data_IF_117688728564
#
_entry.id   IF_117688728564
#
_cell.length_a   1.000
_cell.length_b   1.000
_cell.length_c   1.000
_cell.angle_alpha   90.00
_cell.angle_beta   90.00
_cell.angle_gamma   90.00
#
_symmetry.space_group_name_H-M   'P 1'
#
loop_
_entity.id
_entity.type
_entity.pdbx_description
1 polymer ?
#
# COMPACT_ATOMS: atom_id res chain seq x y z
N UNK A 1 11.33 46.81 32.02
CA UNK A 1 11.31 45.47 31.57
C UNK A 1 9.66 44.92 31.53
N UNK A 2 10.07 44.94 30.16
CA UNK A 2 7.88 44.79 30.00
C UNK A 2 7.75 42.84 30.22
N UNK A 3 6.29 43.00 30.72
CA UNK A 3 5.70 42.22 30.82
C UNK A 3 4.52 42.43 29.88
N UNK A 4 3.82 41.05 29.59
CA UNK A 4 2.22 41.01 28.56
C UNK A 4 2.91 40.75 27.63
N UNK A 5 2.18 39.94 26.57
CA UNK A 5 0.79 38.89 26.06
C UNK A 5 1.33 37.17 25.79
N UNK A 6 1.09 36.35 26.20
CA UNK A 6 -0.07 35.43 26.20
C UNK A 6 -0.52 34.95 24.35
N UNK A 7 -0.71 33.59 24.23
CA UNK A 7 -1.29 33.22 23.98
C UNK A 7 -1.07 33.08 22.23
N UNK A 8 -0.70 31.62 21.20
CA UNK A 8 -1.54 31.47 20.76
C UNK A 8 -1.43 29.73 20.39
N UNK A 9 -1.99 29.08 20.81
CA UNK A 9 -2.54 27.49 21.09
C UNK A 9 -2.64 26.57 19.54
N UNK A 10 -1.85 25.91 19.23
CA UNK A 10 -1.47 24.60 18.34
C UNK A 10 -1.61 23.48 18.66
N UNK A 11 -2.08 23.29 19.87
CA UNK A 11 -2.76 22.05 20.34
C UNK A 11 -3.18 21.34 19.22
N UNK A 12 -3.29 21.06 18.09
CA UNK A 12 -3.63 20.02 16.93
C UNK A 12 -4.28 19.12 17.66
N UNK A 13 -5.41 18.90 18.17
CA UNK A 13 -6.54 18.22 18.54
C UNK A 13 -6.26 16.55 17.65
N UNK A 14 -5.05 15.88 18.05
CA UNK A 14 -5.13 14.42 17.37
C UNK A 14 -6.77 13.80 17.46
N UNK A 15 -7.54 14.34 16.70
CA UNK A 15 -8.36 13.26 17.15
C UNK A 15 -7.98 11.81 17.36
N UNK A 16 -8.55 11.25 18.27
CA UNK A 16 -7.97 9.80 18.65
C UNK A 16 -8.77 9.01 17.58
N UNK A 17 -7.96 8.53 16.40
CA UNK A 17 -8.50 7.62 15.54
C UNK A 17 -7.70 6.34 16.02
N UNK A 18 -9.11 5.97 16.97
CA UNK A 18 -9.04 4.62 17.23
C UNK A 18 -8.75 3.55 15.60
N UNK A 19 -7.19 2.99 15.54
CA UNK A 19 -7.28 1.98 14.73
C UNK A 19 -8.35 0.50 15.21
N UNK A 20 -9.04 0.38 13.94
CA UNK A 20 -9.62 -1.09 14.25
C UNK A 20 -9.58 -2.30 14.11
N UNK A 21 -8.67 -1.96 13.16
CA UNK A 21 -7.55 -3.38 12.97
C UNK A 21 -5.78 -3.05 12.68
N UNK A 22 -4.62 -3.48 13.43
CA UNK A 22 -3.42 -3.29 12.83
C UNK A 22 -2.90 -4.74 12.56
N UNK A 23 -2.53 -5.14 11.18
CA UNK A 23 -1.30 -6.17 10.98
C UNK A 23 -0.14 -5.26 10.34
N UNK A 24 1.05 -6.23 10.77
CA UNK A 24 2.28 -5.93 10.70
C UNK A 24 3.12 -7.09 9.87
N UNK A 25 3.71 -6.78 8.74
CA UNK A 25 4.58 -7.80 8.18
C UNK A 25 5.53 -7.32 8.09
N UNK A 26 7.07 -8.02 8.70
CA UNK A 26 8.47 -7.86 8.72
C UNK A 26 9.02 -8.72 7.63
N UNK A 27 9.59 -7.63 7.09
CA UNK A 27 10.22 -7.69 5.75
C UNK A 27 11.96 -7.62 5.69
N UNK A 28 12.48 -8.67 6.99
CA UNK A 28 13.67 -8.22 7.32
C UNK A 28 13.90 -7.37 8.42
N UNK A 29 15.55 -6.91 8.83
CA UNK A 29 15.60 -6.14 9.76
C UNK A 29 15.30 -4.71 9.68
N UNK A 30 14.93 -3.97 8.60
CA UNK A 30 15.03 -2.88 7.91
C UNK A 30 13.89 -2.60 7.00
N UNK A 31 13.34 -3.27 6.60
CA UNK A 31 12.14 -3.13 5.88
C UNK A 31 10.65 -3.75 7.01
N UNK A 32 9.40 -2.82 7.13
CA UNK A 32 8.16 -3.40 7.96
C UNK A 32 6.98 -2.77 7.17
N UNK A 33 6.10 -3.44 6.78
CA UNK A 33 4.59 -3.15 6.17
C UNK A 33 3.97 -3.22 7.21
N UNK A 34 2.84 -2.18 7.72
CA UNK A 34 1.60 -2.02 8.24
C UNK A 34 0.64 -2.17 7.54
N UNK A 35 -0.87 -2.86 7.95
CA UNK A 35 -2.09 -2.65 6.88
C UNK A 35 -3.18 -2.17 7.89
N UNK A 36 -3.69 -1.31 8.21
CA UNK A 36 -4.64 -1.02 9.09
C UNK A 36 -5.95 -0.56 9.01
N UNK A 37 -6.87 -0.98 9.51
CA UNK A 37 -8.37 -0.04 9.11
C UNK A 37 -8.80 1.12 10.06
N UNK A 38 -8.37 2.34 9.56
CA UNK A 38 -9.35 3.88 10.12
C UNK A 38 -10.41 3.91 9.74
N UNK A 39 -11.40 4.19 11.28
CA UNK A 39 -12.58 5.15 10.86
C UNK A 39 -12.24 6.62 10.42
N UNK A 40 -12.53 7.28 9.61
CA UNK A 40 -12.54 8.81 9.94
C UNK A 40 -14.27 9.61 10.24
N UNK A 41 -13.55 10.92 11.13
CA UNK A 41 -14.63 11.45 11.49
C UNK A 41 -16.23 11.28 10.85
N UNK A 42 -16.11 10.73 9.86
CA UNK A 42 -17.04 11.15 8.51
C UNK A 42 -17.66 9.56 8.73
N UNK A 43 -17.08 8.94 9.68
CA UNK A 43 -17.86 7.45 9.55
C UNK A 43 -17.45 6.59 8.59
N UNK A 44 -16.83 7.07 7.51
CA UNK A 44 -16.03 6.50 6.39
C UNK A 44 -15.02 5.54 6.72
N UNK A 45 -14.82 4.40 6.14
CA UNK A 45 -13.51 3.61 6.79
C UNK A 45 -12.69 3.12 6.08
N UNK A 46 -11.63 3.49 6.17
CA UNK A 46 -10.38 3.12 4.93
C UNK A 46 -9.16 2.00 5.26
N UNK A 47 -8.69 1.20 4.69
CA UNK A 47 -7.49 1.09 4.67
C UNK A 47 -6.69 1.63 4.45
N UNK A 48 -5.09 1.66 5.00
CA UNK A 48 -4.30 2.34 4.89
C UNK A 48 -3.38 0.97 5.17
N UNK A 49 -1.96 1.76 4.78
CA UNK A 49 -1.18 0.67 4.21
C UNK A 49 -0.19 1.47 4.23
N UNK A 50 1.31 0.92 4.92
CA UNK A 50 2.31 2.17 5.33
C UNK A 50 4.06 1.13 5.35
N UNK A 51 4.89 1.42 4.45
CA UNK A 51 5.93 1.39 4.73
C UNK A 51 6.43 2.26 5.80
N UNK A 52 7.36 0.87 6.46
CA UNK A 52 8.49 1.32 7.32
C UNK A 52 9.77 1.16 7.09
N UNK A 53 10.83 1.84 6.77
CA UNK A 53 12.16 0.78 6.45
C UNK A 53 13.12 2.31 6.93
N UNK A 54 14.28 1.90 6.70
CA UNK A 54 15.70 2.43 6.98
C UNK A 54 16.60 1.95 5.90
N UNK A 55 17.21 2.74 5.51
CA UNK A 55 18.84 2.86 4.69
C UNK A 55 19.30 3.39 4.74
N UNK A 56 20.58 3.46 4.07
CA UNK A 56 21.93 4.40 4.18
C UNK A 56 21.46 5.69 3.83
N UNK A 57 20.65 5.84 2.59
CA UNK A 57 19.60 7.11 1.96
C UNK A 57 18.99 7.96 2.92
N UNK A 58 18.72 6.98 4.09
CA UNK A 58 18.05 7.66 5.57
C UNK A 58 18.54 7.77 6.36
N UNK A 59 20.06 7.78 6.53
CA UNK A 59 20.87 7.88 8.15
C UNK A 59 20.22 6.79 8.46
N UNK A 60 20.19 6.08 8.22
CA UNK A 60 19.41 5.05 9.25
C UNK A 60 18.05 4.98 10.08
N UNK A 61 17.58 6.27 10.36
CA UNK A 61 16.46 6.74 10.60
C UNK A 61 15.25 5.74 10.14
N UNK A 62 14.35 5.59 10.54
CA UNK A 62 13.28 5.31 10.08
C UNK A 62 12.45 6.26 9.51
N UNK A 63 11.55 5.74 8.72
CA UNK A 63 11.24 6.67 7.50
C UNK A 63 9.96 5.59 7.59
N UNK A 64 8.88 6.77 7.12
CA UNK A 64 6.76 6.07 6.98
C UNK A 64 6.88 6.39 5.95
N UNK A 65 6.09 5.65 4.55
CA UNK A 65 5.76 6.21 3.50
C UNK A 65 3.94 5.31 4.00
N UNK A 66 3.50 6.16 3.37
CA UNK A 66 1.73 5.77 3.42
C UNK A 66 1.66 5.84 2.01
N UNK A 67 0.96 4.39 1.28
CA UNK A 67 0.42 4.19 0.49
C UNK A 67 -0.92 5.02 0.33
N UNK A 68 -1.80 5.72 -0.62
CA UNK A 68 -3.56 6.18 -0.53
C UNK A 68 -4.20 5.08 0.83
N UNK A 69 -4.74 6.06 0.84
CA UNK A 69 -6.42 4.86 2.10
C UNK A 69 -7.48 5.05 0.59
N UNK A 70 -7.35 3.57 1.11
CA UNK A 70 -8.44 2.56 0.20
C UNK A 70 -9.61 3.01 0.88
N UNK A 71 -10.79 3.49 0.56
CA UNK A 71 -12.33 3.46 1.07
C UNK A 71 -12.87 2.01 1.00
N UNK A 72 -13.28 1.96 2.10
CA UNK A 72 -14.06 0.32 1.74
C UNK A 72 -15.41 0.86 1.76
N UNK A 73 -16.27 0.04 1.13
CA UNK A 73 -16.03 -1.04 0.12
C UNK A 73 -14.89 -1.04 -1.36
N UNK A 74 -15.60 -0.32 -1.98
CA UNK A 74 -15.43 -0.15 -3.24
C UNK A 74 -13.71 0.12 -3.78
N UNK A 75 -13.16 0.70 -3.58
CA UNK A 75 -11.92 0.61 -3.99
C UNK A 75 -10.85 0.18 -3.10
N UNK A 76 -10.98 -0.58 -2.03
CA UNK A 76 -10.73 -1.93 -1.30
C UNK A 76 -10.88 -2.86 -2.18
N UNK A 77 -12.32 -3.35 -3.37
CA UNK A 77 -12.13 -4.15 -3.31
C UNK A 77 -11.54 -4.54 -4.76
N UNK A 78 -11.70 -3.36 -5.70
CA UNK A 78 -11.13 -2.95 -7.00
C UNK A 78 -9.14 -3.12 -6.75
N UNK A 79 -8.53 -2.71 -5.59
CA UNK A 79 -7.53 -3.21 -5.32
C UNK A 79 -7.16 -4.56 -5.00
N UNK A 80 -7.86 -5.23 -4.34
CA UNK A 80 -7.46 -6.68 -4.20
C UNK A 80 -8.01 -7.47 -5.46
N UNK A 81 -8.57 -7.25 -6.39
CA UNK A 81 -8.84 -7.58 -7.83
C UNK A 81 -7.68 -7.09 -8.88
N UNK A 82 -6.91 -5.71 -8.41
CA UNK A 82 -5.64 -5.89 -9.19
C UNK A 82 -4.27 -6.52 -8.97
N UNK A 83 -4.18 -6.63 -7.50
CA UNK A 83 -3.53 -7.55 -6.92
C UNK A 83 -3.73 -9.09 -7.63
N UNK A 84 -4.92 -9.77 -7.89
CA UNK A 84 -5.01 -10.81 -7.97
C UNK A 84 -5.11 -11.07 -9.59
N UNK A 85 -4.92 -10.58 -10.44
CA UNK A 85 -4.42 -9.89 -11.81
C UNK A 85 -2.91 -9.83 -12.07
N UNK A 86 -2.23 -8.86 -11.27
CA UNK A 86 -0.96 -9.02 -10.99
C UNK A 86 -0.37 -10.18 -10.15
N UNK A 87 -1.11 -10.83 -9.22
CA UNK A 87 -0.82 -12.23 -8.88
C UNK A 87 -0.47 -13.36 -10.33
N UNK A 88 -1.73 -13.42 -11.19
CA UNK A 88 -1.58 -14.08 -12.38
C UNK A 88 -0.66 -13.79 -13.30
N UNK A 89 -0.44 -12.41 -13.38
CA UNK A 89 0.58 -12.10 -14.57
C UNK A 89 1.73 -12.16 -14.21
N UNK A 90 2.35 -12.85 -12.81
CA UNK A 90 3.19 -12.90 -12.13
C UNK A 90 3.95 -14.29 -12.65
N UNK A 91 2.06 -15.07 -12.57
CA UNK A 91 2.57 -16.48 -12.70
C UNK A 91 3.47 -16.63 -14.14
N UNK A 92 3.90 -17.50 -14.68
CA UNK A 92 4.82 -18.49 -16.11
C UNK A 92 5.61 -16.81 -16.37
N UNK A 93 6.25 -15.72 -15.69
CA UNK A 93 6.74 -14.73 -15.70
C UNK A 93 8.20 -15.04 -14.79
N UNK A 94 8.97 -16.52 -14.84
CA UNK A 94 9.56 -16.94 -14.66
C UNK A 94 11.07 -16.67 -15.10
N UNK A 95 10.57 -16.08 -16.17
CA UNK A 95 12.08 -15.99 -17.89
C UNK A 95 12.38 -14.33 -17.43
N UNK A 96 13.99 -14.83 -17.37
CA UNK A 96 14.82 -13.24 -17.33
C UNK A 96 14.54 -13.07 -18.68
N UNK A 97 14.15 -11.70 -18.60
CA UNK A 97 14.06 -11.32 -20.28
C UNK A 97 15.68 -9.81 -20.11
N UNK A 98 16.69 -10.81 -20.28
CA UNK A 98 17.82 -9.51 -20.37
C UNK A 98 18.21 -8.45 -21.03
N UNK A 99 16.96 -8.45 -22.26
CA UNK A 99 16.74 -7.34 -23.19
C UNK A 99 16.22 -6.07 -22.56
N UNK A 100 14.94 -6.35 -22.15
CA UNK A 100 14.11 -5.21 -21.52
C UNK A 100 13.97 -4.83 -20.09
N UNK A 101 15.10 -4.48 -19.56
CA UNK A 101 15.07 -4.29 -17.90
C UNK A 101 13.58 -3.60 -17.40
N UNK A 102 13.06 -2.95 -18.32
CA UNK A 102 11.94 -2.09 -18.36
C UNK A 102 10.90 -2.21 -18.39
N UNK A 103 10.45 -3.59 -18.85
CA UNK A 103 9.32 -4.01 -19.71
C UNK A 103 8.10 -3.68 -18.41
N UNK A 104 7.08 -3.03 -18.80
CA UNK A 104 6.30 -3.36 -17.97
C UNK A 104 5.40 -4.31 -18.13
N UNK A 105 5.63 -5.38 -16.92
CA UNK A 105 4.60 -6.33 -16.82
C UNK A 105 3.46 -6.82 -17.15
N UNK A 106 2.42 -5.68 -16.24
CA UNK A 106 1.21 -5.54 -16.37
C UNK A 106 0.91 -4.10 -15.57
N UNK A 107 -0.18 -3.34 -16.05
CA UNK A 107 -0.57 -2.35 -15.20
C UNK A 107 -2.09 -2.36 -15.54
N UNK A 108 -2.49 -1.74 -14.14
CA UNK A 108 -3.77 -1.50 -14.03
C UNK A 108 -3.68 0.00 -12.95
N UNK A 109 -5.22 -0.09 -13.22
CA UNK A 109 -5.13 2.19 -12.50
C UNK A 109 -6.23 2.02 -11.89
N UNK A 110 -7.05 2.68 -10.34
CA UNK A 110 -7.69 2.79 -9.62
C UNK A 110 -7.86 4.25 -9.58
N UNK A 111 -9.34 4.88 -10.65
CA UNK A 111 -9.56 5.97 -10.57
C UNK A 111 -10.54 6.89 -9.14
N UNK A 112 -10.38 7.34 -8.76
CA UNK A 112 -11.27 7.92 -7.39
C UNK A 112 -11.15 9.57 -7.34
N UNK A 113 -12.09 9.76 -6.62
CA UNK A 113 -12.24 10.98 -6.18
C UNK A 113 -11.24 11.83 -5.92
N UNK A 114 -10.33 11.10 -5.54
CA UNK A 114 -9.62 11.61 -4.49
C UNK A 114 -7.83 11.89 -5.29
N UNK A 115 -7.93 10.57 -5.84
CA UNK A 115 -6.62 9.37 -6.39
C UNK A 115 -6.97 9.02 -7.37
N UNK A 116 -5.86 9.08 -8.53
CA UNK A 116 -5.80 8.47 -9.42
C UNK A 116 -4.62 7.23 -8.63
N UNK A 117 -4.54 6.11 -8.79
CA UNK A 117 -3.67 4.66 -8.47
C UNK A 117 -3.63 3.80 -9.61
N UNK A 118 -1.91 4.25 -9.86
CA UNK A 118 -1.53 3.25 -11.25
C UNK A 118 -0.70 1.81 -10.20
N UNK A 119 -0.82 1.07 -10.94
CA UNK A 119 -0.28 -0.01 -10.13
C UNK A 119 1.02 -0.76 -11.59
N UNK A 120 1.76 -0.93 -11.31
CA UNK A 120 2.86 -1.33 -12.36
C UNK A 120 3.80 -2.65 -12.06
N UNK A 121 3.69 -3.65 -12.66
CA UNK A 121 4.69 -4.69 -12.43
C UNK A 121 5.86 -4.56 -13.02
N UNK A 122 7.10 -4.79 -12.34
CA UNK A 122 8.24 -3.94 -13.20
C UNK A 122 9.39 -5.03 -12.45
N UNK A 123 10.52 -4.89 -13.06
CA UNK A 123 11.71 -5.16 -12.66
C UNK A 123 12.83 -4.38 -12.02
N UNK A 124 13.13 -4.63 -10.87
CA UNK A 124 14.33 -3.37 -9.95
C UNK A 124 15.39 -3.56 -10.83
N UNK A 125 16.66 -2.10 -10.63
CA UNK A 125 17.78 -2.00 -10.82
C UNK A 125 18.66 -4.01 -10.65
N UNK A 126 17.97 -4.55 -9.78
CA UNK A 126 18.71 -5.50 -9.17
C UNK A 126 18.21 -7.17 -9.67
N UNK A 127 17.18 -6.75 -10.80
CA UNK A 127 16.18 -8.13 -11.48
C UNK A 127 15.47 -7.94 -10.56
N UNK A 128 14.95 -7.65 -9.49
CA UNK A 128 13.90 -8.89 -8.90
C UNK A 128 12.25 -7.91 -9.02
N UNK A 129 11.37 -8.60 -9.12
CA UNK A 129 10.06 -8.28 -9.35
C UNK A 129 9.59 -7.58 -8.21
N UNK A 130 8.34 -6.50 -8.57
CA UNK A 130 7.97 -5.45 -7.94
C UNK A 130 6.65 -4.85 -8.56
N UNK A 131 5.97 -4.31 -7.83
CA UNK A 131 5.16 -3.91 -7.53
C UNK A 131 5.35 -2.14 -7.61
N UNK A 132 5.57 -1.38 -8.46
CA UNK A 132 5.15 0.40 -8.64
C UNK A 132 4.39 0.91 -8.88
N UNK A 133 3.50 1.56 -7.79
CA UNK A 133 2.57 1.83 -7.13
C UNK A 133 2.49 3.32 -7.60
N UNK A 134 2.15 4.23 -8.57
CA UNK A 134 2.21 6.14 -8.79
C UNK A 134 0.95 6.22 -8.05
N UNK A 135 0.91 6.94 -7.46
CA UNK A 135 -0.03 7.35 -6.77
C UNK A 135 0.12 9.22 -7.13
N UNK A 136 -1.37 9.85 -8.18
CA UNK A 136 -1.58 10.83 -8.18
C UNK A 136 -2.53 11.57 -7.52
N UNK A 137 -2.47 12.49 -6.70
CA UNK A 137 -3.14 13.26 -5.75
C UNK A 137 -4.00 13.88 -6.63
N UNK A 138 -5.20 14.13 -6.62
CA UNK A 138 -6.10 15.47 -7.24
C UNK A 138 -6.40 16.39 -5.88
N UNK A 139 -5.46 17.43 -6.05
CA UNK A 139 -6.16 18.79 -5.20
C UNK A 139 -5.72 19.74 -6.07
N UNK A 140 -6.45 20.97 -5.40
CA UNK A 140 -6.40 22.32 -6.17
C UNK A 140 -5.78 22.95 -6.50
N UNK A 141 -4.35 22.56 -6.13
CA UNK A 141 -2.55 23.14 -6.37
C UNK A 141 -1.53 22.55 -7.11
N UNK A 142 -2.64 21.13 -8.08
CA UNK A 142 -1.76 20.75 -9.05
C UNK A 142 -1.84 18.84 -8.39
N UNK A 143 -0.66 18.34 -9.42
CA UNK A 143 -0.89 16.73 -9.14
C UNK A 143 0.48 16.36 -8.37
N UNK A 144 0.41 15.75 -7.33
CA UNK A 144 1.61 15.20 -7.17
C UNK A 144 1.60 14.14 -6.88
N UNK A 145 3.07 13.39 -7.39
CA UNK A 145 3.38 11.86 -7.77
C UNK A 145 3.85 11.56 -6.60
N UNK A 146 3.49 10.82 -5.96
CA UNK A 146 4.25 9.55 -5.21
C UNK A 146 4.53 7.79 -5.33
N UNK A 147 5.93 7.42 -6.30
CA UNK A 147 6.21 6.51 -5.92
C UNK A 147 6.44 5.88 -5.03
N UNK A 148 5.65 4.55 -5.28
CA UNK A 148 6.03 3.71 -3.72
C UNK A 148 6.26 1.88 -4.38
N UNK A 149 7.53 1.54 -3.78
CA UNK A 149 7.64 0.39 -4.20
C UNK A 149 7.09 -0.69 -3.68
N UNK A 150 6.70 -1.67 -3.74
CA UNK A 150 6.27 -3.42 -3.12
C UNK A 150 6.59 -4.07 -3.60
N UNK A 151 7.68 -4.78 -2.34
CA UNK A 151 8.54 -5.78 -2.88
C UNK A 151 7.61 -7.27 -3.53
N UNK A 152 7.57 -7.79 -4.80
CA UNK A 152 6.81 -9.21 -5.02
C UNK A 152 6.06 -9.67 -4.01
N UNK A 153 7.13 -9.97 -3.41
CA UNK A 153 7.07 -11.30 -2.24
C UNK A 153 5.99 -10.59 -1.01
N UNK A 154 5.30 -9.14 -0.56
CA UNK A 154 4.43 -9.00 -0.37
C UNK A 154 3.17 -9.29 -0.55
N UNK A 155 3.14 -9.30 -1.64
CA UNK A 155 1.74 -8.86 -2.76
C UNK A 155 0.75 -9.69 -2.36
N UNK A 156 1.17 -11.42 -2.31
CA UNK A 156 -0.01 -12.17 -1.19
C UNK A 156 0.06 -12.41 0.38
N UNK A 157 0.49 -11.23 0.88
CA UNK A 157 0.40 -11.34 2.15
C UNK A 157 -0.33 -9.51 2.32
N UNK A 158 -0.21 -8.59 1.55
CA UNK A 158 -1.16 -7.37 1.45
C UNK A 158 -2.55 -8.06 0.85
N UNK A 159 -2.59 -8.79 -0.17
CA UNK A 159 -3.86 -9.12 -0.39
C UNK A 159 -4.71 -9.90 0.25
N UNK A 160 -4.37 -11.19 0.97
CA UNK A 160 -4.93 -12.03 2.06
C UNK A 160 -5.29 -11.36 2.94
N UNK A 161 -4.39 -10.07 3.30
CA UNK A 161 -4.84 -9.47 4.88
C UNK A 161 -5.72 -8.49 4.56
N UNK A 162 -5.97 -7.54 3.22
CA UNK A 162 -7.10 -6.71 2.92
C UNK A 162 -8.27 -7.92 3.01
N UNK A 163 -8.35 -8.87 1.88
CA UNK A 163 -9.40 -9.28 2.15
C UNK A 163 -9.71 -10.11 2.97
N UNK A 164 -9.64 -10.17 4.11
CA UNK A 164 -9.99 -10.95 5.42
C UNK A 164 -10.17 -9.58 6.28
N UNK A 165 -9.80 -8.35 6.11
CA UNK A 165 -10.13 -7.08 6.79
C UNK A 165 -11.91 -6.76 6.17
N UNK A 166 -11.95 -7.30 4.88
CA UNK A 166 -13.09 -6.58 4.32
C UNK A 166 -14.24 -7.82 4.46
N UNK A 167 -13.75 -9.09 4.50
CA UNK A 167 -14.74 -9.93 5.10
C UNK A 167 -15.37 -10.02 6.46
N UNK A 168 -14.54 -9.51 7.57
CA UNK A 168 -14.60 -8.94 8.80
C UNK A 168 -15.31 -7.80 9.27
N UNK A 169 -15.71 -6.70 8.56
CA UNK A 169 -15.74 -5.63 8.33
C UNK A 169 -16.62 -5.19 7.51
N UNK A 170 -17.01 -5.93 6.56
CA UNK A 170 -17.95 -5.68 5.58
C UNK A 170 -19.47 -6.52 5.08
N UNK A 171 -18.73 -7.39 5.59
CA UNK A 171 -19.81 -8.49 5.53
C UNK A 171 -20.28 -9.49 4.22
N UNK A 172 -19.34 -8.74 3.46
CA UNK A 172 -19.51 -8.86 1.57
C UNK A 172 -18.60 -10.34 1.43
N UNK A 173 -19.21 -11.17 0.84
CA UNK A 173 -18.56 -12.12 -0.03
C UNK A 173 -18.23 -11.89 -1.55
N UNK A 174 -17.70 -10.75 -1.81
CA UNK A 174 -17.72 -10.32 -2.89
C UNK A 174 -16.15 -10.72 -3.68
N UNK A 175 -15.89 -11.55 -2.77
CA UNK A 175 -14.17 -11.52 -3.06
C UNK A 175 -13.83 -13.20 -3.56
N UNK A 176 -13.37 -13.34 -4.69
CA UNK A 176 -12.97 -14.36 -5.22
C UNK A 176 -11.70 -14.90 -4.09
N UNK A 177 -11.67 -16.05 -4.02
CA UNK A 177 -10.45 -17.06 -3.53
C UNK A 177 -9.31 -16.44 -4.15
N UNK A 178 -7.92 -17.05 -3.62
CA UNK A 178 -6.61 -16.28 -3.81
C UNK A 178 -6.52 -17.01 -5.22
N UNK A 179 -5.94 -16.28 -6.62
CA UNK A 179 -5.39 -17.59 -7.31
C UNK A 179 -4.71 -18.17 -6.83
N UNK A 180 -4.78 -19.51 -7.53
CA UNK A 180 -3.72 -20.64 -7.23
C UNK A 180 -2.65 -20.27 -8.41
N UNK A 181 -1.71 -20.02 -7.92
CA UNK A 181 -0.48 -19.72 -8.65
C UNK A 181 0.80 -20.31 -8.08
N UNK A 182 1.90 -20.61 -8.67
CA UNK A 182 2.75 -20.93 -8.71
C UNK A 182 3.61 -19.41 -8.28
N UNK A 183 3.69 -18.57 -6.81
CA UNK A 183 4.44 -17.79 -6.50
C UNK A 183 5.38 -17.99 -6.26
N UNK A 184 6.27 -17.21 -6.72
CA UNK A 184 8.07 -17.56 -6.55
C UNK A 184 8.41 -17.31 -5.42
N UNK A 185 7.41 -16.29 -4.43
CA UNK A 185 8.55 -16.09 -3.34
C UNK A 185 7.04 -16.08 -1.96
N UNK A 186 6.94 -17.19 -1.19
CA UNK A 186 5.98 -17.27 -0.60
C UNK A 186 6.72 -17.04 0.92
N UNK A 187 6.79 -16.21 1.88
CA UNK A 187 7.52 -15.85 3.23
C UNK A 187 6.57 -17.28 4.25
N UNK A 188 7.27 -17.98 4.48
CA UNK A 188 6.91 -18.50 5.38
C UNK A 188 6.90 -17.78 6.97
N UNK A 189 5.53 -17.89 7.30
CA UNK A 189 5.37 -17.02 9.15
C UNK A 189 6.30 -17.53 9.90
N UNK A 190 7.65 -17.06 10.67
CA UNK A 190 8.15 -17.35 11.55
C UNK A 190 7.55 -16.89 13.16
#
# INVERSE_FOLDING_TARGET
MFMMNQTNSGIQKEAIKSDLVLEKLRMGPYLCMNIKLEQGISGIKTIKITKIFRTPNTEWRWKFVDLPKLPVPEEAFKFVRILDEIIVACDGKKFRDHLNPNEELAFEEIISKFYDISLYLVRDPKYQLCIKLVQKKKTENGIFNFPYIIPINAVPWIRKTIARILREYDDSERLPPMPTVDFPFSYKRN
#
